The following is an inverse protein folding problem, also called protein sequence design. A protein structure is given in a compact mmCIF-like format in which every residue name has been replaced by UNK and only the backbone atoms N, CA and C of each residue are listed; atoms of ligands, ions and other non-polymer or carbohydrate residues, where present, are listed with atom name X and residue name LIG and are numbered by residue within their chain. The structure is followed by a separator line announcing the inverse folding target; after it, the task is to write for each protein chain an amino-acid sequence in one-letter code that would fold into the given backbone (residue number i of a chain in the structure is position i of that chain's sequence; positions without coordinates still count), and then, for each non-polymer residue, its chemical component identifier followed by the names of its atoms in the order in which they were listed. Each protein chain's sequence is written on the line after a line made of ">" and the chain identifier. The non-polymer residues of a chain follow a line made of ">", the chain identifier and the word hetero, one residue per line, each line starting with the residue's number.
data_IF_849466601865
#
_entry.id   IF_849466601865
#
_cell.length_a   1.000
_cell.length_b   1.000
_cell.length_c   1.000
_cell.angle_alpha   90.00
_cell.angle_beta   90.00
_cell.angle_gamma   90.00
#
_symmetry.space_group_name_H-M   'P 1'
#
loop_
_entity.id
_entity.type
_entity.pdbx_description
1 polymer ?
#
# COMPACT_ATOMS: atom_id res chain seq x y z
N UNK A 1 48.06 -10.68 15.96
CA UNK A 1 47.65 -9.52 14.83
C UNK A 1 46.60 -10.62 13.96
N UNK A 2 45.54 -10.33 14.14
CA UNK A 2 44.19 -10.69 13.70
C UNK A 2 44.42 -9.95 12.30
N UNK A 3 44.75 -10.36 11.01
CA UNK A 3 44.28 -10.00 9.42
C UNK A 3 43.31 -10.64 9.26
N UNK A 4 41.85 -9.41 9.36
CA UNK A 4 40.48 -10.31 8.32
C UNK A 4 40.65 -10.88 7.33
N UNK A 5 40.47 -11.75 6.75
CA UNK A 5 40.76 -12.70 5.18
C UNK A 5 39.36 -11.67 4.86
N UNK A 6 40.49 -10.96 3.33
CA UNK A 6 39.47 -10.29 2.60
C UNK A 6 39.29 -10.89 1.78
N UNK A 7 37.65 -10.87 1.97
CA UNK A 7 36.34 -10.74 1.21
C UNK A 7 36.96 -11.69 -0.78
N UNK A 8 37.87 -12.41 -1.38
CA UNK A 8 37.44 -12.46 -2.64
C UNK A 8 35.71 -13.07 -2.85
N UNK A 9 34.94 -12.41 -2.15
CA UNK A 9 33.96 -12.54 -2.26
C UNK A 9 33.17 -11.20 -3.38
N UNK A 10 32.72 -11.65 -4.26
CA UNK A 10 32.04 -10.17 -5.13
C UNK A 10 30.98 -9.63 -4.24
N UNK A 11 30.39 -8.35 -4.65
CA UNK A 11 29.25 -7.90 -4.08
C UNK A 11 28.21 -8.63 -3.94
N UNK A 12 27.78 -9.09 -2.66
CA UNK A 12 26.61 -10.11 -2.44
C UNK A 12 25.29 -8.96 -3.29
N UNK A 13 24.75 -10.13 -4.51
CA UNK A 13 23.77 -9.63 -5.37
C UNK A 13 22.55 -10.22 -4.44
N UNK A 14 21.84 -9.54 -3.65
CA UNK A 14 19.94 -9.75 -3.78
C UNK A 14 18.83 -9.93 -4.54
N UNK A 15 18.53 -10.45 -5.49
CA UNK A 15 17.41 -10.46 -6.38
C UNK A 15 16.28 -9.92 -5.34
N UNK A 16 15.44 -9.27 -5.79
CA UNK A 16 14.34 -8.08 -4.88
C UNK A 16 12.58 -8.41 -6.23
N UNK A 17 11.60 -8.96 -5.49
CA UNK A 17 10.43 -9.12 -6.20
C UNK A 17 9.91 -8.04 -6.41
N UNK A 18 9.81 -6.72 -5.82
CA UNK A 18 9.66 -5.46 -5.89
C UNK A 18 10.65 -4.58 -7.05
N UNK A 19 9.43 -3.40 -7.32
CA UNK A 19 10.51 -2.90 -8.60
C UNK A 19 11.44 -1.84 -7.92
N UNK A 20 12.11 -1.19 -8.23
CA UNK A 20 13.38 -0.28 -7.78
C UNK A 20 12.59 1.30 -6.79
N UNK A 21 11.53 1.89 -7.10
CA UNK A 21 11.14 2.83 -6.65
C UNK A 21 10.27 2.47 -5.11
N UNK A 22 9.59 0.86 -5.16
CA UNK A 22 8.80 0.85 -3.92
C UNK A 22 10.01 0.34 -2.92
N UNK A 23 11.48 -0.16 -3.42
CA UNK A 23 12.53 -0.56 -2.79
C UNK A 23 13.10 0.64 -1.97
N UNK A 24 13.87 1.84 -3.29
CA UNK A 24 14.09 2.94 -2.72
C UNK A 24 13.41 3.56 -1.67
N UNK A 25 11.70 3.58 -1.63
CA UNK A 25 11.33 3.96 -0.81
C UNK A 25 11.65 3.66 0.79
N UNK A 26 11.03 1.99 1.15
CA UNK A 26 12.01 1.26 1.93
C UNK A 26 12.98 1.95 2.57
N UNK A 27 13.77 2.02 1.78
CA UNK A 27 15.08 1.70 2.36
C UNK A 27 15.60 3.31 2.88
N UNK A 28 14.53 4.34 2.15
CA UNK A 28 14.79 5.89 2.59
C UNK A 28 14.09 5.66 4.03
N UNK A 29 13.34 4.83 4.29
CA UNK A 29 12.57 4.96 5.57
C UNK A 29 13.56 4.57 6.83
N UNK A 30 14.45 3.11 6.54
CA UNK A 30 15.06 2.34 7.68
C UNK A 30 16.26 3.56 7.33
N UNK A 31 16.69 4.40 6.72
CA UNK A 31 18.27 5.04 7.18
C UNK A 31 18.01 6.52 7.11
N UNK A 32 18.65 7.20 7.97
CA UNK A 32 18.65 9.08 8.45
C UNK A 32 18.51 9.84 6.68
N UNK A 33 17.52 9.14 5.83
CA UNK A 33 17.17 10.44 4.80
C UNK A 33 15.70 10.82 4.73
N UNK A 34 15.12 12.18 4.12
CA UNK A 34 14.07 12.52 3.36
C UNK A 34 13.18 10.84 3.08
N UNK A 35 12.80 10.98 3.99
CA UNK A 35 11.02 9.95 3.33
C UNK A 35 10.22 10.86 2.32
N UNK A 36 10.38 10.05 1.13
CA UNK A 36 8.90 10.20 0.15
C UNK A 36 7.59 11.12 0.41
N UNK A 37 7.14 11.26 -0.16
CA UNK A 37 5.49 11.42 0.26
C UNK A 37 5.08 10.45 -0.67
N UNK A 38 4.32 9.26 0.07
CA UNK A 38 3.61 8.75 -0.56
C UNK A 38 1.60 9.38 -1.11
N UNK A 39 1.64 9.78 -2.31
CA UNK A 39 0.38 10.36 -2.85
C UNK A 39 -0.45 9.38 -3.50
N UNK A 40 0.20 8.18 -4.18
CA UNK A 40 -0.72 7.73 -5.21
C UNK A 40 -1.17 5.93 -4.21
N UNK A 41 -2.44 5.63 -4.53
CA UNK A 41 -3.05 4.77 -3.90
C UNK A 41 -2.13 3.51 -4.14
N UNK A 42 -1.88 3.06 -5.06
CA UNK A 42 -1.26 2.23 -6.28
C UNK A 42 0.26 1.94 -5.80
N UNK A 43 0.79 3.28 -5.55
CA UNK A 43 2.18 3.05 -4.99
C UNK A 43 2.15 2.58 -3.32
N UNK A 44 1.30 3.20 -2.70
CA UNK A 44 0.74 2.68 -0.86
C UNK A 44 0.61 1.33 -1.31
N UNK A 45 -0.13 0.90 -1.77
CA UNK A 45 -0.60 -0.56 -1.81
C UNK A 45 0.73 -1.62 -2.12
N UNK A 46 2.09 -1.02 -2.93
CA UNK A 46 3.05 -1.86 -3.62
C UNK A 46 4.15 -1.38 -1.85
N UNK A 47 3.72 -0.43 -1.31
CA UNK A 47 4.84 -0.08 -0.38
C UNK A 47 3.99 -0.84 1.38
N UNK A 48 2.99 -1.28 1.11
CA UNK A 48 2.03 -1.75 2.01
C UNK A 48 2.63 -3.21 2.16
N UNK A 49 2.48 -3.73 0.94
CA UNK A 49 2.76 -5.62 0.58
C UNK A 49 4.05 -5.46 0.53
N UNK A 50 5.27 -4.51 0.39
CA UNK A 50 6.33 -5.10 0.75
C UNK A 50 7.28 -4.67 1.92
N UNK A 51 6.83 -3.81 2.95
CA UNK A 51 6.81 -3.62 4.02
C UNK A 51 6.12 -4.66 4.82
N UNK A 52 5.09 -5.27 4.59
CA UNK A 52 4.57 -6.60 5.23
C UNK A 52 5.19 -7.56 5.06
N UNK A 53 5.87 -7.87 4.08
CA UNK A 53 6.89 -9.27 3.27
C UNK A 53 8.12 -9.51 3.68
N UNK A 54 8.57 -8.16 4.31
CA UNK A 54 10.39 -7.56 5.21
C UNK A 54 9.85 -7.13 6.43
N UNK A 55 8.55 -7.25 7.01
CA UNK A 55 8.19 -6.69 8.49
C UNK A 55 8.90 -5.54 8.69
N UNK A 56 8.39 -4.41 8.17
CA UNK A 56 9.40 -3.16 8.55
C UNK A 56 8.24 -2.07 8.90
N UNK A 57 7.46 -2.67 10.38
CA UNK A 57 6.79 -1.51 11.16
C UNK A 57 6.65 -0.31 10.87
N UNK A 58 7.72 0.05 10.94
CA UNK A 58 7.81 1.89 10.69
C UNK A 58 7.13 2.19 9.07
N UNK A 59 7.82 1.45 8.31
CA UNK A 59 6.95 1.59 6.97
C UNK A 59 5.55 1.48 6.34
N UNK A 60 5.18 0.63 7.77
CA UNK A 60 3.79 0.18 7.28
C UNK A 60 2.56 1.25 8.07
N UNK A 61 3.15 1.72 8.94
CA UNK A 61 2.59 2.74 9.86
C UNK A 61 2.50 4.03 9.10
N UNK A 62 3.64 4.30 8.52
CA UNK A 62 4.02 5.29 7.89
C UNK A 62 2.91 5.63 6.00
N UNK A 63 3.07 4.48 5.47
CA UNK A 63 2.41 4.13 4.64
C UNK A 63 0.46 4.10 5.03
N UNK A 64 0.21 3.61 6.21
CA UNK A 64 -0.84 3.60 6.38
C UNK A 64 -2.08 4.76 6.95
N UNK A 65 -0.82 5.65 6.88
CA UNK A 65 -1.00 7.70 7.55
C UNK A 65 -1.38 8.07 6.11
N UNK A 66 -0.42 7.72 4.90
CA UNK A 66 -0.63 8.19 3.61
C UNK A 66 -1.76 7.52 3.69
N UNK A 67 -2.47 6.52 3.35
CA UNK A 67 -3.23 5.57 2.65
C UNK A 67 -4.83 6.38 2.97
N UNK A 68 -4.75 6.85 4.27
CA UNK A 68 -5.79 7.41 5.55
C UNK A 68 -6.09 8.64 4.81
N UNK A 69 -4.95 9.38 4.36
CA UNK A 69 -4.87 10.62 3.44
C UNK A 69 -5.77 10.85 2.28
N UNK A 70 -5.31 9.76 1.48
CA UNK A 70 -6.03 9.55 0.16
C UNK A 70 -7.41 9.50 0.20
N UNK A 71 -8.33 9.00 1.23
CA UNK A 71 -9.19 8.83 1.48
C UNK A 71 -10.34 10.05 0.85
N UNK A 72 -10.38 11.10 0.44
CA UNK A 72 -10.89 12.42 0.03
C UNK A 72 -10.82 12.45 -1.29
N UNK A 73 -9.75 11.88 -2.15
CA UNK A 73 -8.96 12.25 -3.00
C UNK A 73 -9.53 10.62 -4.43
N UNK A 74 -9.25 9.45 -3.69
CA UNK A 74 -9.81 8.38 -3.93
C UNK A 74 -10.55 6.90 -2.63
N UNK A 75 -11.96 7.57 -2.23
CA UNK A 75 -12.05 6.76 -1.07
C UNK A 75 -12.58 5.45 -1.75
N UNK A 76 -12.90 5.20 -2.95
CA UNK A 76 -12.76 3.78 -3.71
C UNK A 76 -11.54 2.60 -3.56
N UNK A 77 -10.72 3.45 -4.16
CA UNK A 77 -9.41 2.87 -3.54
C UNK A 77 -8.80 2.89 -2.56
N UNK A 78 -8.93 3.64 -1.60
CA UNK A 78 -8.34 3.33 -0.34
C UNK A 78 -9.25 2.17 0.21
N UNK A 79 -10.83 2.32 -0.08
CA UNK A 79 -11.21 0.55 0.70
C UNK A 79 -10.95 -0.70 -0.27
N UNK A 80 -10.72 0.17 -1.11
CA UNK A 80 -10.09 -1.48 -1.95
C UNK A 80 -9.03 -1.82 -1.23
N UNK A 81 -8.26 -1.56 -1.04
CA UNK A 81 -6.44 -1.49 -0.33
C UNK A 81 -6.78 -1.70 0.86
N UNK A 82 -7.69 -1.13 1.78
CA UNK A 82 -7.81 -1.18 3.35
C UNK A 82 -8.47 -2.84 3.43
N UNK A 83 -9.43 -2.72 2.63
CA UNK A 83 -9.89 -4.39 2.69
C UNK A 83 -8.69 -5.75 2.19
N UNK A 84 -8.18 -5.06 1.65
CA UNK A 84 -6.94 -6.47 1.04
C UNK A 84 -5.98 -6.22 2.32
N UNK A 85 -5.78 -5.13 2.73
CA UNK A 85 -4.69 -4.91 3.67
C UNK A 85 -5.28 -4.99 5.22
N UNK A 86 -6.52 -5.69 5.44
CA UNK A 86 -6.97 -5.69 6.65
C UNK A 86 -7.43 -4.76 7.80
N UNK A 87 -7.30 -3.40 7.58
CA UNK A 87 -6.92 -2.13 8.12
C UNK A 87 -8.54 -1.49 8.13
N UNK A 88 -9.30 -2.16 9.51
CA UNK A 88 -11.01 -1.77 9.59
C UNK A 88 -11.23 -0.73 9.36
N UNK A 89 -10.15 0.35 10.31
CA UNK A 89 -10.78 1.54 10.91
C UNK A 89 -10.48 2.59 9.77
N UNK A 90 -9.47 2.14 8.73
CA UNK A 90 -9.09 2.68 6.81
C UNK A 90 -10.44 2.31 6.11
N UNK A 91 -10.92 1.15 6.27
CA UNK A 91 -12.10 0.50 5.41
C UNK A 91 -13.16 1.07 5.98
N UNK A 92 -13.96 1.60 6.97
CA UNK A 92 -15.10 2.17 7.48
C UNK A 92 -14.69 3.56 6.82
N UNK A 93 -13.37 4.24 7.59
CA UNK A 93 -13.54 5.91 6.75
C UNK A 93 -13.92 6.02 5.17
N UNK A 94 -13.00 4.90 4.96
CA UNK A 94 -13.15 5.57 3.30
C UNK A 94 -15.00 5.30 2.93
N UNK A 95 -15.13 3.91 2.72
CA UNK A 95 -16.83 3.35 2.69
C UNK A 95 -17.33 4.34 2.60
N UNK A 96 -17.43 4.85 4.38
CA UNK A 96 -18.34 6.22 4.89
C UNK A 96 -18.40 7.34 3.60
N UNK A 97 -17.09 7.74 3.19
CA UNK A 97 -16.77 9.27 2.39
C UNK A 97 -17.37 8.62 0.92
N UNK A 98 -17.38 7.16 0.39
CA UNK A 98 -17.73 6.68 -0.97
C UNK A 98 -18.83 6.70 -1.18
N UNK A 99 -19.86 6.08 0.26
CA UNK A 99 -21.03 6.08 0.27
C UNK A 99 -21.57 7.61 0.38
N UNK A 100 -21.06 8.57 0.57
CA UNK A 100 -21.37 10.19 0.32
C UNK A 100 -21.27 11.03 -0.80
N UNK A 101 -20.97 9.89 -2.28
CA UNK A 101 -20.51 9.96 -3.41
C UNK A 101 -21.71 9.29 -4.10
N UNK A 102 -22.44 9.48 -5.15
CA UNK A 102 -22.92 8.93 -5.80
C UNK A 102 -22.32 7.42 -6.36
N UNK A 103 -22.42 6.72 -6.44
CA UNK A 103 -21.60 5.10 -7.14
C UNK A 103 -21.10 5.56 -8.73
N UNK A 104 -22.42 6.09 -9.48
CA UNK A 104 -21.88 6.86 -10.79
C UNK A 104 -20.58 7.38 -11.47
N UNK A 105 -20.01 8.34 -10.10
CA UNK A 105 -18.56 8.93 -10.28
C UNK A 105 -17.51 8.38 -10.01
N UNK A 106 -16.97 7.04 -9.57
CA UNK A 106 -16.58 6.46 -8.92
C UNK A 106 -15.62 5.24 -9.91
N UNK A 107 -14.83 5.49 -10.59
CA UNK A 107 -13.96 5.03 -11.64
C UNK A 107 -12.69 4.97 -10.73
N UNK A 108 -12.18 3.65 -10.13
CA UNK A 108 -10.75 3.65 -9.71
C UNK A 108 -10.43 2.26 -10.57
N UNK A 109 -8.74 2.68 -10.55
CA UNK A 109 -8.07 1.36 -10.94
C UNK A 109 -7.98 0.41 -9.82
N UNK A 110 -7.74 0.41 -8.58
CA UNK A 110 -7.62 -0.44 -7.59
C UNK A 110 -9.19 -1.80 -7.41
N UNK A 111 -10.26 -1.73 -7.75
CA UNK A 111 -11.14 -2.17 -8.10
C UNK A 111 -10.89 -3.94 -8.19
N UNK A 112 -10.30 -4.82 -7.79
CA UNK A 112 -10.39 -6.20 -8.44
C UNK A 112 -11.92 -6.39 -9.21
N UNK A 113 -11.49 -6.88 -10.55
CA UNK A 113 -12.83 -7.35 -11.30
C UNK A 113 -13.71 -8.11 -10.71
N UNK A 114 -13.22 -8.93 -9.60
CA UNK A 114 -13.87 -9.84 -8.48
C UNK A 114 -15.33 -8.89 -7.74
N UNK A 115 -14.92 -7.72 -7.47
CA UNK A 115 -16.05 -7.10 -6.90
C UNK A 115 -17.42 -6.40 -7.51
N UNK A 116 -17.87 -7.00 -8.98
CA UNK A 116 -18.79 -6.72 -9.68
C UNK A 116 -20.06 -7.55 -9.34
N UNK A 117 -19.73 -8.97 -8.96
CA UNK A 117 -20.22 -9.63 -8.07
C UNK A 117 -20.67 -9.40 -7.02
N UNK A 118 -20.03 -8.57 -5.74
CA UNK A 118 -20.82 -8.09 -4.95
C UNK A 118 -21.74 -7.36 -5.12
N UNK A 119 -21.50 -6.34 -5.76
CA UNK A 119 -22.69 -4.90 -5.78
C UNK A 119 -23.26 -5.90 -6.73
N UNK A 120 -24.29 -6.59 -7.45
CA UNK A 120 -25.14 -7.37 -7.79
C UNK A 120 -26.15 -7.92 -7.11
N UNK A 121 -25.48 -8.29 -5.63
CA UNK A 121 -26.12 -8.99 -4.53
C UNK A 121 -26.56 -7.81 -3.61
N UNK A 122 -26.23 -6.57 -3.34
CA UNK A 122 -26.70 -5.83 -3.02
C UNK A 122 -28.12 -4.93 -3.33
N UNK A 123 -28.34 -5.14 -4.37
CA UNK A 123 -29.56 -5.00 -5.39
C UNK A 123 -30.81 -6.04 -5.35
N UNK A 124 -30.99 -7.10 -5.05
CA UNK A 124 -31.67 -7.81 -4.77
C UNK A 124 -32.18 -8.47 -3.55
N UNK A 125 -31.98 -7.15 -2.73
CA UNK A 125 -33.16 -7.79 -0.97
C UNK A 125 -33.66 -6.64 -0.59
N UNK A 126 -34.05 -5.77 -1.39
CA UNK A 126 -35.34 -4.92 -1.04
C UNK A 126 -36.80 -5.76 -1.20
#
# INVERSE_FOLDING_TARGET
>A
MFTLPTPEAGVPIVDLTEDSHTIDFILRCCYPANVPTLTEVTEIKHVLSASRKYEIQPVIDSAKAALEGCIEQDPLGVFAVACQMEFPDICRKAAKQTLQHALADLDSPELPLASTVQFHTLDMHF
#
